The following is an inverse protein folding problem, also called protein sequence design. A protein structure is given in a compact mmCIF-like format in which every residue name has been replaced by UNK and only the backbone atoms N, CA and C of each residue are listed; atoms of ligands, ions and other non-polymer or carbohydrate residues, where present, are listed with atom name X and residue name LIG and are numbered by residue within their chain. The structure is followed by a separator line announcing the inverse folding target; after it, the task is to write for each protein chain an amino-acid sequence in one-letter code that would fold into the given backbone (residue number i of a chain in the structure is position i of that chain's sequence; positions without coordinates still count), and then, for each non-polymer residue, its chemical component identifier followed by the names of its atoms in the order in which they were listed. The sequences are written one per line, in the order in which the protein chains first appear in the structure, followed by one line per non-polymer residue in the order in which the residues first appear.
data_IF_024876955796
#
_entry.id   IF_024876955796
#
_cell.length_a   1.000
_cell.length_b   1.000
_cell.length_c   1.000
_cell.angle_alpha   90.00
_cell.angle_beta   90.00
_cell.angle_gamma   90.00
#
_symmetry.space_group_name_H-M   'P 1'
#
loop_
_entity.id
_entity.type
_entity.pdbx_description
1 polymer ?
#
# COMPACT_ATOMS: atom_id res chain seq x y z
N UNK A 1 10.91 -6.62 29.54
CA UNK A 1 11.49 -6.37 28.07
C UNK A 1 11.28 -4.86 28.15
N UNK A 2 11.61 -4.02 28.77
CA UNK A 2 10.72 -2.64 28.88
C UNK A 2 12.90 -1.91 28.54
N UNK A 3 13.34 -2.55 28.91
CA UNK A 3 14.97 -1.91 28.87
C UNK A 3 15.27 -1.51 27.42
N UNK A 4 15.08 -2.25 26.60
CA UNK A 4 15.64 -1.90 25.03
C UNK A 4 15.44 -1.06 24.31
N UNK A 5 13.48 -0.91 24.35
CA UNK A 5 13.07 -0.20 23.49
C UNK A 5 12.57 1.35 24.04
N UNK A 6 13.18 1.47 25.78
CA UNK A 6 13.02 2.28 26.32
C UNK A 6 14.29 3.36 26.14
N UNK A 7 15.71 2.29 26.03
CA UNK A 7 16.74 3.04 25.33
C UNK A 7 17.07 3.61 24.04
N UNK A 8 16.04 2.82 23.18
CA UNK A 8 16.24 3.27 21.37
C UNK A 8 15.11 4.05 21.23
N UNK A 9 13.95 4.08 21.83
CA UNK A 9 13.04 5.11 21.77
C UNK A 9 13.30 6.94 22.56
N UNK A 10 13.88 6.94 23.47
CA UNK A 10 13.69 7.95 24.59
C UNK A 10 15.11 8.77 23.53
N UNK A 11 15.68 9.04 23.11
CA UNK A 11 16.55 9.99 22.35
C UNK A 11 15.33 10.70 20.86
N UNK A 12 14.55 9.77 20.17
CA UNK A 12 13.05 10.57 19.62
C UNK A 12 11.94 10.72 20.76
N UNK A 13 11.53 10.33 21.61
CA UNK A 13 10.82 11.23 22.71
C UNK A 13 11.68 12.55 22.97
N UNK A 14 12.46 12.61 23.58
CA UNK A 14 13.44 13.82 23.52
C UNK A 14 13.66 14.67 22.90
N UNK A 15 13.43 14.37 21.21
CA UNK A 15 13.55 15.30 19.98
C UNK A 15 11.72 15.45 19.96
N UNK A 16 10.91 14.32 20.27
CA UNK A 16 9.61 15.18 19.95
C UNK A 16 9.06 15.32 20.68
N UNK A 17 9.62 15.41 22.21
CA UNK A 17 9.00 16.39 22.86
C UNK A 17 9.73 18.11 23.17
N UNK A 18 10.95 18.11 22.18
CA UNK A 18 11.72 19.45 22.44
C UNK A 18 11.01 20.51 21.15
N UNK A 19 10.68 19.65 20.20
CA UNK A 19 9.57 20.12 18.77
C UNK A 19 8.75 20.86 19.25
N UNK A 20 7.99 20.13 20.67
CA UNK A 20 6.59 20.32 21.00
C UNK A 20 6.28 21.41 21.82
N UNK A 21 6.93 21.11 22.70
CA UNK A 21 7.57 22.13 23.93
C UNK A 21 8.21 23.89 23.03
N UNK A 22 8.55 23.57 21.99
CA UNK A 22 9.42 24.74 21.22
C UNK A 22 8.27 25.08 20.75
N UNK A 23 7.18 24.45 20.11
CA UNK A 23 6.06 25.41 18.90
C UNK A 23 5.18 25.85 20.34
N UNK A 24 4.85 24.67 21.19
CA UNK A 24 3.86 25.42 22.23
C UNK A 24 4.56 27.10 23.54
N UNK A 25 5.76 27.48 23.60
CA UNK A 25 6.48 28.44 23.84
C UNK A 25 6.46 29.78 22.82
N UNK A 26 6.60 28.65 21.47
CA UNK A 26 6.62 30.06 20.21
C UNK A 26 4.90 30.31 20.42
N UNK A 27 4.38 29.62 20.25
CA UNK A 27 2.98 30.18 20.00
C UNK A 27 2.32 31.02 21.42
N UNK A 28 2.62 30.76 22.64
CA UNK A 28 2.21 31.28 24.07
C UNK A 28 3.32 32.55 23.93
N UNK A 29 4.18 32.47 23.03
CA UNK A 29 5.03 34.12 23.04
C UNK A 29 4.37 35.04 21.78
N UNK A 30 3.56 34.25 21.06
CA UNK A 30 2.69 35.18 20.24
C UNK A 30 0.80 35.37 20.76
N UNK A 31 0.70 35.31 22.12
CA UNK A 31 -0.32 35.53 22.60
C UNK A 31 -1.19 34.32 22.67
N UNK A 32 -0.93 32.97 22.52
CA UNK A 32 -1.89 31.87 22.53
C UNK A 32 -1.84 31.38 24.22
N UNK A 33 -3.04 31.30 24.66
CA UNK A 33 -3.18 31.25 26.70
C UNK A 33 -2.40 29.61 26.55
N UNK A 34 -1.53 29.28 27.47
CA UNK A 34 -0.71 28.30 27.21
C UNK A 34 -1.42 26.72 27.65
N UNK A 35 -2.55 27.04 28.70
CA UNK A 35 -3.13 26.16 29.50
C UNK A 35 -4.42 25.85 27.95
N UNK A 36 -4.10 26.65 26.76
CA UNK A 36 -4.99 26.27 26.07
C UNK A 36 -5.27 24.99 25.63
N UNK A 37 -6.02 23.98 24.90
CA UNK A 37 -5.61 22.93 24.05
C UNK A 37 -5.74 23.33 23.06
N UNK A 38 -5.99 24.38 22.42
CA UNK A 38 -5.86 24.80 21.10
C UNK A 38 -3.92 25.06 20.56
N UNK A 39 -3.30 25.73 21.82
CA UNK A 39 -2.00 26.36 21.77
C UNK A 39 -1.60 24.89 21.74
N UNK A 40 -1.85 23.31 22.65
CA UNK A 40 -1.23 22.25 22.41
C UNK A 40 -1.44 21.30 21.52
N UNK A 41 -2.39 21.35 20.98
CA UNK A 41 -2.78 20.91 19.44
C UNK A 41 -2.43 21.13 18.56
N UNK A 42 -1.97 23.22 17.90
CA UNK A 42 -1.36 23.57 17.14
C UNK A 42 0.29 23.31 17.56
N UNK A 43 0.58 22.89 18.59
CA UNK A 43 2.03 22.63 18.95
C UNK A 43 2.33 21.43 18.34
N UNK A 44 1.02 20.02 18.32
CA UNK A 44 1.07 18.87 17.77
C UNK A 44 1.48 18.96 15.69
N UNK A 45 0.89 19.59 15.65
CA UNK A 45 0.63 20.37 14.24
C UNK A 45 1.81 20.69 13.95
N UNK A 46 2.52 21.68 14.79
CA UNK A 46 3.65 22.33 13.93
C UNK A 46 5.09 21.08 13.83
N UNK A 47 4.90 20.14 15.31
CA UNK A 47 5.67 19.16 15.15
C UNK A 47 5.74 18.24 14.00
N UNK A 48 4.24 18.00 13.25
CA UNK A 48 3.90 17.46 12.55
C UNK A 48 4.30 17.68 11.12
N UNK A 49 4.68 18.96 10.90
CA UNK A 49 4.87 19.97 9.81
C UNK A 49 6.27 19.93 10.01
N UNK A 50 7.45 20.07 10.96
CA UNK A 50 8.69 19.83 11.07
C UNK A 50 9.43 18.57 10.53
N UNK A 51 8.72 17.55 11.09
CA UNK A 51 8.88 16.07 10.70
C UNK A 51 8.77 15.84 8.94
N UNK A 52 7.30 16.36 8.50
CA UNK A 52 7.83 16.39 7.18
C UNK A 52 8.33 17.16 6.25
N UNK A 53 8.75 18.37 6.64
CA UNK A 53 9.62 19.19 6.11
C UNK A 53 11.18 18.35 6.36
N UNK A 54 11.38 18.06 6.88
CA UNK A 54 12.62 17.17 7.48
C UNK A 54 12.78 16.02 6.44
N UNK A 55 11.57 15.23 6.59
CA UNK A 55 11.62 14.08 5.26
C UNK A 55 11.37 14.18 4.16
N UNK A 56 10.68 15.47 3.64
CA UNK A 56 11.05 15.62 2.48
C UNK A 56 12.05 15.02 1.30
N UNK A 57 13.25 15.30 1.76
CA UNK A 57 14.20 14.59 0.57
C UNK A 57 13.98 12.95 0.48
N UNK A 58 13.76 12.54 1.67
CA UNK A 58 13.55 10.93 1.38
C UNK A 58 12.46 10.84 0.75
N UNK A 59 11.18 11.30 1.03
CA UNK A 59 9.95 11.09 -0.02
C UNK A 59 10.05 11.56 -1.20
N UNK A 60 11.27 12.54 -2.27
CA UNK A 60 11.41 12.04 -3.15
C UNK A 60 12.15 11.40 -3.95
N UNK A 61 13.02 10.99 -3.28
CA UNK A 61 13.42 9.29 -3.27
C UNK A 61 12.58 8.21 -3.35
N UNK A 62 12.17 8.40 -2.54
CA UNK A 62 10.56 6.98 -2.58
C UNK A 62 9.90 7.55 -3.23
N UNK A 63 9.25 8.22 -3.80
CA UNK A 63 8.50 8.46 -5.37
C UNK A 63 9.44 7.81 -6.55
N UNK A 64 10.96 8.01 -6.67
CA UNK A 64 11.27 8.07 -7.79
C UNK A 64 11.60 6.42 -7.54
N UNK A 65 11.72 5.81 -6.78
CA UNK A 65 11.45 4.29 -6.35
C UNK A 65 10.29 3.99 -7.07
N UNK A 66 9.26 4.12 -6.14
CA UNK A 66 7.83 3.84 -6.38
C UNK A 66 7.35 3.70 -8.30
N UNK A 67 8.13 4.96 -8.55
CA UNK A 67 8.33 5.19 -10.45
C UNK A 67 8.50 4.11 -10.84
N UNK A 68 9.64 3.35 -11.05
CA UNK A 68 10.71 2.73 -11.14
C UNK A 68 10.17 0.95 -10.84
N UNK A 69 9.22 0.81 -10.06
CA UNK A 69 8.63 -0.20 -9.51
C UNK A 69 7.34 -0.19 -10.80
N UNK A 70 6.38 0.76 -10.57
CA UNK A 70 5.59 0.69 -11.56
C UNK A 70 6.06 0.61 -12.96
N UNK A 71 7.10 1.11 -13.55
CA UNK A 71 8.11 0.50 -15.07
C UNK A 71 7.86 -0.54 -15.31
N UNK A 72 7.81 -1.53 -13.90
CA UNK A 72 8.62 -3.09 -14.36
C UNK A 72 7.59 -3.79 -14.00
N UNK A 73 6.25 -3.45 -14.14
CA UNK A 73 5.15 -4.26 -13.61
C UNK A 73 4.10 -4.87 -14.97
N UNK A 74 4.71 -4.59 -16.24
CA UNK A 74 4.85 -5.27 -17.13
C UNK A 74 5.42 -6.49 -17.38
N UNK A 75 6.42 -6.66 -16.71
CA UNK A 75 7.23 -7.36 -16.75
C UNK A 75 7.36 -9.12 -15.96
N UNK A 76 6.94 -7.92 -14.55
CA UNK A 76 6.35 -8.92 -13.33
C UNK A 76 5.45 -9.21 -13.83
N UNK A 77 4.08 -8.97 -14.80
CA UNK A 77 3.09 -9.74 -14.70
C UNK A 77 3.20 -10.56 -16.22
N UNK A 78 4.21 -10.65 -16.73
CA UNK A 78 4.85 -11.64 -17.24
C UNK A 78 5.45 -12.90 -16.91
N UNK A 79 6.13 -12.69 -15.94
CA UNK A 79 6.32 -14.00 -14.53
C UNK A 79 5.54 -14.54 -13.96
N UNK A 80 4.12 -13.70 -13.38
CA UNK A 80 2.95 -14.42 -12.85
C UNK A 80 2.37 -14.63 -14.33
N UNK A 81 2.23 -14.73 -15.00
CA UNK A 81 1.40 -15.52 -16.09
C UNK A 81 1.88 -16.27 -16.68
N UNK A 82 3.60 -16.55 -16.80
CA UNK A 82 4.46 -17.99 -16.74
C UNK A 82 4.19 -19.05 -15.60
N UNK A 83 4.15 -18.56 -14.69
CA UNK A 83 3.75 -19.43 -13.57
C UNK A 83 2.59 -19.33 -12.84
N UNK A 84 1.28 -19.49 -13.78
CA UNK A 84 -0.46 -19.26 -13.37
C UNK A 84 -0.74 -20.07 -13.48
N UNK A 85 -1.20 -20.79 -12.03
CA UNK A 85 -1.96 -22.42 -12.37
C UNK A 85 -0.50 -23.47 -11.62
N UNK A 86 0.62 -23.24 -11.57
CA UNK A 86 1.48 -23.80 -11.22
C UNK A 86 2.08 -23.54 -9.90
N UNK A 87 1.58 -25.03 -8.60
CA UNK A 87 1.73 -24.62 -7.50
C UNK A 87 2.75 -25.65 -6.83
N UNK A 88 3.39 -26.19 -7.65
CA UNK A 88 4.32 -26.91 -7.25
C UNK A 88 5.57 -26.08 -6.14
N UNK A 89 6.32 -26.74 -5.51
CA UNK A 89 7.14 -26.00 -4.55
C UNK A 89 8.71 -25.32 -5.90
N UNK A 90 8.86 -26.15 -6.84
CA UNK A 90 9.79 -25.88 -7.72
C UNK A 90 9.67 -24.50 -8.65
N UNK A 91 8.11 -24.42 -9.07
CA UNK A 91 7.46 -23.46 -9.64
C UNK A 91 7.01 -22.12 -9.42
N UNK A 92 7.51 -22.62 -7.94
CA UNK A 92 6.80 -20.93 -6.86
C UNK A 92 8.53 -20.77 -6.52
N UNK A 93 9.54 -21.62 -6.46
CA UNK A 93 10.69 -20.62 -5.78
C UNK A 93 11.56 -20.50 -7.48
N UNK A 94 11.54 -20.90 -8.35
CA UNK A 94 11.58 -20.37 -9.72
C UNK A 94 11.39 -18.81 -10.10
N UNK A 95 9.46 -18.82 -10.06
CA UNK A 95 8.82 -17.13 -9.80
C UNK A 95 9.43 -16.37 -9.15
N UNK A 96 9.91 -16.85 -7.91
CA UNK A 96 10.25 -15.70 -6.90
C UNK A 96 12.13 -15.57 -7.54
N UNK A 97 13.00 -16.30 -8.16
CA UNK A 97 14.51 -16.13 -8.38
C UNK A 97 14.20 -15.47 -9.88
N UNK A 98 13.10 -15.41 -10.61
CA UNK A 98 12.81 -14.67 -11.83
C UNK A 98 12.60 -12.98 -11.40
N UNK A 99 11.69 -13.09 -10.64
CA UNK A 99 11.05 -11.89 -9.49
C UNK A 99 12.20 -11.19 -9.37
N UNK A 100 13.45 -11.77 -8.46
CA UNK A 100 14.17 -10.82 -8.18
C UNK A 100 15.56 -10.90 -8.73
N UNK A 101 15.61 -11.63 -9.67
CA UNK A 101 16.41 -11.43 -10.94
C UNK A 101 16.07 -9.81 -11.55
N UNK A 102 14.45 -10.01 -11.65
CA UNK A 102 13.72 -8.40 -12.43
C UNK A 102 14.52 -7.30 -11.59
N UNK A 103 14.32 -7.42 -10.33
CA UNK A 103 14.55 -6.48 -9.64
C UNK A 103 15.96 -6.05 -9.51
N UNK A 104 17.18 -6.90 -9.48
CA UNK A 104 17.80 -6.58 -9.65
C UNK A 104 18.88 -5.88 -11.01
N UNK A 105 18.57 -6.76 -12.10
CA UNK A 105 18.73 -5.69 -13.46
C UNK A 105 17.73 -4.05 -13.44
N UNK A 106 17.02 -4.80 -12.97
CA UNK A 106 16.00 -2.84 -13.30
C UNK A 106 16.94 -1.89 -12.07
N UNK A 107 17.52 -2.65 -11.25
CA UNK A 107 18.23 -1.58 -9.92
C UNK A 107 16.57 -1.32 -8.72
N UNK A 108 16.44 -2.17 -8.86
CA UNK A 108 14.35 -1.70 -8.18
C UNK A 108 14.36 -2.46 -6.72
N UNK A 109 13.54 -1.78 -5.75
CA UNK A 109 13.91 -2.19 -4.69
C UNK A 109 12.45 -2.98 -4.01
N UNK A 110 11.97 -3.64 -3.98
CA UNK A 110 10.05 -4.13 -3.72
C UNK A 110 10.06 -3.32 -2.06
N UNK A 111 10.79 -3.33 -1.28
CA UNK A 111 10.58 -2.88 -0.12
C UNK A 111 10.59 -1.13 0.17
N UNK A 112 10.79 -0.35 -1.15
CA UNK A 112 10.66 1.42 -1.51
C UNK A 112 9.31 1.36 -0.95
N UNK A 113 8.13 0.59 -0.86
CA UNK A 113 6.95 0.95 -1.27
C UNK A 113 6.41 1.21 0.65
N UNK A 114 7.25 -0.10 1.12
CA UNK A 114 6.74 0.06 2.56
C UNK A 114 7.32 0.86 3.31
N UNK A 115 8.63 1.89 2.85
CA UNK A 115 9.88 2.75 3.35
C UNK A 115 8.70 3.66 4.51
N UNK A 116 7.88 4.12 3.67
CA UNK A 116 7.68 5.90 4.45
C UNK A 116 6.89 4.84 6.15
N UNK A 117 6.50 3.58 6.01
CA UNK A 117 5.74 3.22 7.22
C UNK A 117 6.48 2.54 7.94
N UNK A 118 7.81 2.14 7.52
CA UNK A 118 9.15 1.84 8.33
C UNK A 118 9.53 3.73 9.27
N UNK A 119 9.67 4.26 8.27
CA UNK A 119 9.93 5.46 8.59
C UNK A 119 9.65 6.29 9.84
N UNK A 120 7.83 6.19 9.45
CA UNK A 120 7.28 7.04 10.51
C UNK A 120 6.70 6.92 11.43
N UNK A 121 7.21 5.33 11.69
CA UNK A 121 6.47 4.28 13.05
C UNK A 121 7.90 4.93 14.35
N UNK A 122 8.77 5.02 13.91
CA UNK A 122 9.50 5.47 15.08
C UNK A 122 9.21 6.56 16.12
N UNK A 123 8.38 7.43 15.29
CA UNK A 123 8.06 9.01 15.27
C UNK A 123 6.76 8.85 15.99
N UNK A 124 6.02 8.11 14.95
CA UNK A 124 4.58 7.88 15.89
C UNK A 124 4.67 6.86 17.52
N UNK A 125 5.53 6.23 18.00
CA UNK A 125 5.59 5.81 18.89
C UNK A 125 6.51 6.26 19.88
N UNK A 126 7.30 7.49 19.59
CA UNK A 126 7.33 8.44 20.27
C UNK A 126 6.58 9.51 20.75
N UNK A 127 6.23 9.59 19.66
CA UNK A 127 4.95 10.98 20.56
C UNK A 127 3.56 10.50 21.22
N UNK A 128 3.20 8.75 20.69
CA UNK A 128 2.28 8.26 21.53
C UNK A 128 3.06 8.23 23.56
N UNK A 129 4.23 7.56 23.33
CA UNK A 129 5.08 7.45 24.88
C UNK A 129 4.95 8.58 25.34
N UNK A 130 5.35 10.10 24.30
CA UNK A 130 5.19 11.34 25.37
C UNK A 130 3.80 11.71 25.72
N UNK A 131 2.43 11.48 24.81
CA UNK A 131 1.44 11.68 25.27
C UNK A 131 0.95 11.05 26.31
N UNK A 132 1.51 9.60 26.08
CA UNK A 132 0.61 8.61 27.29
C UNK A 132 1.44 8.52 28.52
N UNK A 133 2.64 9.29 28.54
CA UNK A 133 3.20 9.98 30.00
C UNK A 133 2.66 10.87 30.62
N UNK A 134 1.81 11.78 30.13
CA UNK A 134 1.66 12.99 30.74
C UNK A 134 1.09 13.28 31.53
N UNK A 135 0.32 12.31 31.83
CA UNK A 135 -0.13 11.70 33.44
C UNK A 135 1.03 11.32 34.76
N UNK A 136 2.17 10.47 34.35
CA UNK A 136 2.73 10.19 35.17
C UNK A 136 4.06 10.97 35.28
N UNK A 137 4.19 11.62 34.38
CA UNK A 137 5.05 12.94 34.69
C UNK A 137 4.43 14.58 35.45
N UNK A 138 3.42 14.69 35.16
CA UNK A 138 2.62 15.58 35.35
C UNK A 138 2.35 14.96 37.60
N UNK A 139 2.20 13.88 37.62
CA UNK A 139 1.67 13.13 38.99
C UNK A 139 3.11 13.23 39.68
N UNK A 140 4.28 13.19 38.55
CA UNK A 140 5.75 13.33 39.51
C UNK A 140 6.27 11.65 39.70
N UNK A 141 5.62 10.19 39.31
CA UNK A 141 6.00 8.89 39.15
C UNK A 141 7.38 8.38 37.98
N UNK A 142 6.93 10.00 36.64
CA UNK A 142 8.07 9.83 35.65
C UNK A 142 8.48 10.95 36.14
N UNK A 143 10.06 10.70 35.54
CA UNK A 143 11.07 11.72 35.04
C UNK A 143 10.38 12.76 34.28
N UNK A 144 10.64 14.09 33.89
CA UNK A 144 10.34 14.86 32.80
C UNK A 144 10.92 13.90 31.75
N UNK A 145 10.54 14.34 29.98
CA UNK A 145 11.36 13.81 28.91
C UNK A 145 11.70 15.32 28.44
N UNK A 146 12.93 15.48 28.24
CA UNK A 146 13.78 17.06 27.75
C UNK A 146 13.15 17.94 28.17
N UNK A 147 12.73 19.06 27.30
CA UNK A 147 12.01 20.33 27.76
C UNK A 147 10.92 20.07 28.75
N UNK A 148 10.04 18.99 28.46
CA UNK A 148 8.27 18.51 28.86
C UNK A 148 8.57 18.38 30.66
N UNK A 149 8.42 19.42 31.28
CA UNK A 149 8.83 19.70 32.68
C UNK A 149 7.80 18.92 33.40
N UNK A 150 7.64 18.90 34.54
CA UNK A 150 6.46 18.30 35.43
C UNK A 150 5.15 19.52 35.35
N UNK A 151 5.69 20.97 35.67
CA UNK A 151 4.35 21.99 35.34
C UNK A 151 4.12 21.87 33.72
N UNK A 152 4.47 21.68 32.53
CA UNK A 152 4.07 21.87 31.40
C UNK A 152 3.64 20.34 30.92
N UNK A 153 3.43 19.31 31.86
CA UNK A 153 2.98 18.03 31.30
C UNK A 153 1.33 18.25 32.26
N UNK A 154 1.28 18.45 33.35
CA UNK A 154 0.37 19.10 34.27
C UNK A 154 -0.63 20.25 33.14
N UNK A 155 0.13 20.81 32.81
CA UNK A 155 -0.92 22.15 31.79
C UNK A 155 -1.51 20.89 30.56
N UNK A 156 -0.93 20.47 29.75
CA UNK A 156 -0.70 19.38 28.56
C UNK A 156 -2.05 18.68 29.22
N UNK A 157 -1.50 18.25 30.57
CA UNK A 157 -3.05 16.71 30.20
C UNK A 157 -4.13 17.69 31.04
N UNK A 158 -4.25 18.59 31.29
CA UNK A 158 -5.60 19.10 31.80
C UNK A 158 -6.13 20.45 30.69
N UNK A 159 -5.10 20.37 29.66
CA UNK A 159 -6.05 20.98 28.19
C UNK A 159 -6.34 20.24 27.92
N UNK A 160 -7.79 20.95 27.25
CA UNK A 160 -9.18 20.80 26.63
C UNK A 160 -9.20 21.08 24.59
N UNK A 161 -9.26 20.19 24.12
CA UNK A 161 -9.49 20.86 22.74
C UNK A 161 -11.13 20.13 22.55
N UNK A 162 -11.65 21.03 22.36
CA UNK A 162 -13.34 21.08 22.10
C UNK A 162 -14.11 20.75 23.68
N UNK A 163 -13.33 21.11 24.26
CA UNK A 163 -13.59 20.31 25.35
C UNK A 163 -13.79 18.49 25.88
N UNK A 164 -12.55 18.37 24.84
CA UNK A 164 -11.93 17.10 25.80
C UNK A 164 -10.48 17.24 25.85
N UNK A 165 -10.00 16.27 27.17
CA UNK A 165 -8.74 16.37 27.01
C UNK A 165 -7.76 15.46 26.25
N UNK A 166 -6.70 16.43 25.81
CA UNK A 166 -5.85 16.12 24.75
C UNK A 166 -5.15 14.21 25.14
N UNK A 167 -4.92 14.23 26.58
CA UNK A 167 -4.36 13.03 26.94
C UNK A 167 -5.60 11.72 26.83
N UNK A 168 -6.76 12.11 26.97
CA UNK A 168 -7.59 11.14 27.19
C UNK A 168 -8.07 9.94 25.91
N UNK A 169 -8.59 9.47 26.11
CA UNK A 169 -9.07 7.80 25.21
C UNK A 169 -10.70 7.74 25.10
N UNK A 170 -11.25 7.02 23.72
CA UNK A 170 -12.62 6.49 23.96
C UNK A 170 -12.90 5.87 24.87
N UNK A 171 -11.91 4.71 25.32
CA UNK A 171 -12.01 3.69 26.14
C UNK A 171 -11.46 3.95 27.39
N UNK A 172 -10.73 5.00 27.64
CA UNK A 172 -10.42 5.47 29.27
C UNK A 172 -10.84 6.99 29.61
N UNK A 173 -12.00 6.96 29.26
CA UNK A 173 -13.10 7.89 29.76
C UNK A 173 -14.14 7.69 29.45
N UNK A 174 -14.80 7.91 30.27
CA UNK A 174 -16.42 7.81 30.62
C UNK A 174 -16.95 9.24 30.06
N UNK A 175 -16.20 10.48 30.01
CA UNK A 175 -16.57 11.61 29.53
C UNK A 175 -17.32 11.59 27.86
N UNK A 176 -18.61 11.73 27.82
CA UNK A 176 -19.34 12.11 26.81
C UNK A 176 -18.43 12.91 25.18
N UNK A 177 -17.97 14.52 25.36
CA UNK A 177 -17.46 15.12 24.88
C UNK A 177 -15.99 14.64 24.40
N UNK A 178 -15.47 13.51 25.54
CA UNK A 178 -13.93 12.74 24.47
C UNK A 178 -14.35 11.66 23.03
N UNK A 179 -15.62 10.87 23.93
CA UNK A 179 -16.32 10.17 22.77
C UNK A 179 -16.64 10.95 21.51
N UNK A 180 -17.77 11.73 21.86
CA UNK A 180 -17.24 12.73 20.50
C UNK A 180 -16.42 12.88 19.63
N UNK A 181 -15.84 13.82 20.14
CA UNK A 181 -14.57 14.06 19.63
C UNK A 181 -13.29 13.44 19.02
N UNK A 182 -13.19 11.83 19.79
CA UNK A 182 -12.53 10.79 19.18
C UNK A 182 -13.46 10.20 17.76
N UNK A 183 -14.87 10.01 17.93
CA UNK A 183 -15.84 9.65 16.70
C UNK A 183 -15.27 10.33 15.72
N UNK A 184 -15.39 11.60 15.64
CA UNK A 184 -15.14 12.69 14.94
C UNK A 184 -14.04 12.80 14.48
N UNK A 185 -12.98 12.26 15.25
CA UNK A 185 -11.47 12.60 14.58
C UNK A 185 -10.99 11.04 13.88
N UNK A 186 -11.33 10.39 14.21
CA UNK A 186 -11.46 8.78 13.57
C UNK A 186 -12.24 8.92 12.24
N UNK A 187 -13.21 9.18 12.09
CA UNK A 187 -14.12 9.40 10.80
C UNK A 187 -13.37 10.64 10.09
N UNK A 188 -12.62 11.49 10.24
CA UNK A 188 -12.19 12.67 9.46
C UNK A 188 -11.15 11.54 9.07
N UNK A 189 -10.08 11.04 9.76
CA UNK A 189 -9.04 10.55 9.96
C UNK A 189 -9.42 9.41 8.61
N UNK A 190 -10.49 8.82 8.88
CA UNK A 190 -10.93 7.54 7.88
C UNK A 190 -11.09 8.17 6.59
N UNK A 191 -11.70 9.24 5.89
CA UNK A 191 -12.28 9.79 5.21
C UNK A 191 -10.89 10.27 4.46
N UNK A 192 -9.99 10.85 5.16
CA UNK A 192 -8.84 11.52 4.48
C UNK A 192 -7.82 10.45 3.99
N UNK A 193 -7.78 8.92 4.65
CA UNK A 193 -6.92 7.60 4.23
C UNK A 193 -7.38 7.64 3.37
N UNK A 194 -8.92 7.11 3.14
CA UNK A 194 -9.75 6.55 2.51
C UNK A 194 -9.54 7.35 0.70
N UNK A 195 -9.89 8.89 0.69
CA UNK A 195 -10.04 9.56 0.20
C UNK A 195 -8.71 9.50 -0.82
N UNK A 196 -7.30 9.67 -0.15
CA UNK A 196 -6.25 9.65 -0.30
C UNK A 196 -5.47 8.46 -1.51
N UNK A 197 -5.63 7.03 -0.80
CA UNK A 197 -5.92 5.83 -1.24
C UNK A 197 -6.50 5.38 -2.44
N UNK A 198 -8.15 5.96 -2.65
CA UNK A 198 -8.24 6.04 -3.67
C UNK A 198 -8.12 6.36 -4.89
N UNK A 199 -7.78 8.20 -4.95
CA UNK A 199 -6.71 8.64 -5.48
C UNK A 199 -5.59 8.23 -6.28
N UNK A 200 -4.61 7.82 -5.11
CA UNK A 200 -3.14 6.92 -5.72
C UNK A 200 -4.16 5.38 -6.81
N UNK A 201 -4.95 4.96 -6.22
CA UNK A 201 -5.32 4.08 -6.93
C UNK A 201 -6.22 4.23 -8.13
N UNK A 202 -7.18 4.93 -8.42
CA UNK A 202 -7.75 5.37 -9.27
C UNK A 202 -7.22 6.14 -10.78
N UNK A 203 -6.08 7.20 -9.97
CA UNK A 203 -5.79 8.61 -11.25
C UNK A 203 -4.21 8.16 -11.06
N UNK A 204 -3.74 7.58 -10.45
CA UNK A 204 -2.06 7.17 -10.55
C UNK A 204 -1.76 5.65 -10.97
N UNK A 205 -2.50 4.71 -10.87
CA UNK A 205 -2.02 3.65 -11.73
C UNK A 205 -2.43 3.52 -13.22
N UNK A 206 -1.62 2.82 -13.23
CA UNK A 206 -1.95 2.42 -14.84
C UNK A 206 -2.98 1.46 -15.20
N UNK A 207 -3.61 1.50 -16.19
CA UNK A 207 -5.00 0.76 -16.42
C UNK A 207 -4.48 -0.66 -17.04
N UNK A 208 -3.49 -1.33 -17.20
CA UNK A 208 -2.95 -2.32 -17.28
C UNK A 208 -2.49 -3.03 -15.75
N UNK A 209 -2.31 -2.52 -14.95
CA UNK A 209 -2.42 -2.93 -13.39
C UNK A 209 -3.33 -2.68 -12.71
N UNK A 210 -4.21 -2.76 -12.73
CA UNK A 210 -5.60 -2.79 -12.47
C UNK A 210 -6.03 -4.42 -12.17
N UNK A 211 -5.82 -5.36 -13.28
CA UNK A 211 -5.88 -6.51 -13.54
C UNK A 211 -5.55 -7.92 -12.58
N UNK A 212 -4.31 -7.10 -12.10
CA UNK A 212 -3.59 -7.80 -11.46
C UNK A 212 -3.59 -8.48 -10.12
N UNK A 213 -3.42 -9.52 -9.65
CA UNK A 213 -3.47 -9.92 -8.17
C UNK A 213 -3.20 -8.88 -7.18
N UNK A 214 -2.30 -8.05 -7.39
CA UNK A 214 -1.36 -7.10 -6.47
C UNK A 214 -2.65 -5.70 -6.28
N UNK A 215 -2.97 -5.61 -7.20
CA UNK A 215 -4.34 -4.00 -7.34
C UNK A 215 -5.48 -5.12 -6.89
N UNK A 216 -5.82 -5.96 -6.83
CA UNK A 216 -7.42 -6.78 -5.56
C UNK A 216 -6.79 -6.89 -4.51
N UNK A 217 -5.18 -7.08 -4.09
CA UNK A 217 -4.83 -6.92 -2.57
C UNK A 217 -5.26 -5.75 -2.10
N UNK A 218 -4.39 -4.80 -2.48
CA UNK A 218 -4.33 -3.02 -2.90
C UNK A 218 -6.27 -2.13 -2.44
N UNK A 219 -6.65 -3.48 -3.64
CA UNK A 219 -7.58 -2.68 -3.20
C UNK A 219 -8.61 -3.18 -2.02
N UNK A 220 -8.48 -4.44 -1.56
CA UNK A 220 -9.07 -4.92 -0.42
C UNK A 220 -8.52 -4.17 1.11
N UNK A 221 -7.09 -3.71 0.84
CA UNK A 221 -6.33 -2.69 1.62
C UNK A 221 -7.36 -1.39 1.62
N UNK A 222 -7.67 -0.83 1.11
CA UNK A 222 -7.85 0.25 1.00
C UNK A 222 -9.73 0.21 1.61
N UNK A 223 -10.39 -0.50 1.43
CA UNK A 223 -11.56 -0.67 2.45
C UNK A 223 -11.28 -1.44 4.14
N UNK A 224 -9.98 -2.29 4.12
CA UNK A 224 -10.14 -2.88 5.37
C UNK A 224 -8.95 -1.66 6.11
N UNK A 225 -8.27 -0.73 5.88
CA UNK A 225 -7.56 0.56 6.46
C UNK A 225 -8.45 1.23 7.26
N UNK A 226 -9.41 1.60 6.82
CA UNK A 226 -10.51 2.72 7.64
C UNK A 226 -10.81 2.04 8.69
N UNK A 227 -11.02 0.73 8.52
CA UNK A 227 -11.82 -0.02 9.61
C UNK A 227 -10.68 -0.66 10.91
N UNK A 228 -9.32 -0.66 10.16
CA UNK A 228 -8.75 -0.77 11.24
C UNK A 228 -8.19 0.17 12.15
N UNK A 229 -8.29 1.33 11.59
CA UNK A 229 -8.07 2.54 12.00
C UNK A 229 -9.09 2.85 12.91
N UNK A 230 -10.43 2.53 12.34
CA UNK A 230 -12.28 2.95 13.33
C UNK A 230 -11.32 2.18 14.72
N UNK A 231 -11.16 1.03 15.27
CA UNK A 231 -11.11 -0.10 15.65
C UNK A 231 -9.85 0.27 16.55
N UNK A 232 -8.70 0.43 15.99
CA UNK A 232 -7.58 1.05 16.97
C UNK A 232 -7.32 2.43 17.67
N UNK A 233 -8.25 3.52 17.20
CA UNK A 233 -8.17 4.63 16.79
C UNK A 233 -8.90 4.78 18.52
N UNK A 234 -9.63 3.69 18.92
CA UNK A 234 -10.71 3.69 20.22
C UNK A 234 -9.71 4.35 21.43
N UNK A 235 -8.47 3.12 21.08
CA UNK A 235 -7.47 3.32 22.01
C UNK A 235 -7.00 4.55 22.43
N UNK A 236 -6.08 5.12 21.23
CA UNK A 236 -5.43 6.34 21.39
C UNK A 236 -5.82 7.40 22.01
N UNK A 237 -5.15 8.22 22.66
CA UNK A 237 -5.39 9.94 23.16
C UNK A 237 -5.67 10.30 21.92
N UNK A 238 -6.43 11.28 22.04
CA UNK A 238 -7.11 12.64 20.87
C UNK A 238 -5.48 13.38 20.86
N UNK A 239 -4.52 13.27 21.30
CA UNK A 239 -3.79 14.12 20.58
C UNK A 239 -2.91 13.16 19.69
N UNK A 240 -2.68 12.08 19.66
CA UNK A 240 -2.50 10.89 19.23
C UNK A 240 -3.43 11.06 17.90
N UNK A 241 -4.75 10.95 17.63
CA UNK A 241 -5.19 10.71 16.70
C UNK A 241 -5.23 12.31 15.95
N UNK A 242 -5.44 13.29 16.94
CA UNK A 242 -4.93 14.79 15.62
C UNK A 242 -3.42 14.88 15.05
N UNK A 243 -2.41 14.19 15.43
CA UNK A 243 -1.31 13.95 14.94
C UNK A 243 -1.18 12.80 13.58
N UNK A 244 -2.19 11.79 13.87
CA UNK A 244 -2.39 11.20 12.47
C UNK A 244 -3.33 11.70 11.25
N UNK A 245 -4.26 12.54 12.15
CA UNK A 245 -5.23 13.15 10.80
C UNK A 245 -4.29 14.47 10.06
N UNK A 246 -3.32 15.10 11.08
CA UNK A 246 -2.63 16.22 10.70
C UNK A 246 -1.65 15.46 8.98
N UNK A 247 -0.85 14.43 10.00
CA UNK A 247 -0.08 13.36 8.66
C UNK A 247 -1.10 13.12 7.53
N UNK A 248 -2.34 12.64 8.00
CA UNK A 248 -3.06 12.47 6.59
C UNK A 248 -3.11 13.53 5.92
N UNK A 249 -3.82 14.61 6.11
CA UNK A 249 -3.83 16.08 5.58
C UNK A 249 -2.92 16.21 4.77
N UNK A 250 -1.49 16.44 5.32
CA UNK A 250 -0.27 16.63 4.86
C UNK A 250 -0.54 15.70 3.39
N UNK A 251 -0.08 14.28 4.13
CA UNK A 251 -0.31 13.06 2.76
C UNK A 251 -0.72 13.44 1.90
N UNK A 252 -2.37 14.02 1.45
CA UNK A 252 -3.33 13.94 1.05
C UNK A 252 -2.69 15.09 0.02
N UNK A 253 -2.29 16.32 0.57
CA UNK A 253 -1.84 17.17 -0.26
C UNK A 253 -0.12 16.93 -0.76
N UNK A 254 0.19 16.21 -0.18
CA UNK A 254 1.72 15.58 -1.10
C UNK A 254 1.27 14.95 -2.27
N UNK A 255 0.30 13.69 -2.16
CA UNK A 255 0.20 13.22 -3.13
C UNK A 255 -1.09 13.68 -4.07
N UNK A 256 -1.36 15.00 -3.79
CA UNK A 256 -2.02 15.58 -4.64
C UNK A 256 -1.16 16.39 -5.64
N UNK A 257 -0.30 16.89 -5.24
CA UNK A 257 1.43 17.56 -5.78
C UNK A 257 1.79 16.56 -6.88
N UNK A 258 2.13 15.51 -5.89
CA UNK A 258 2.77 14.60 -6.89
C UNK A 258 1.90 14.09 -8.20
N UNK A 259 0.94 13.68 -8.07
CA UNK A 259 -0.17 13.09 -8.98
C UNK A 259 -0.19 14.38 -9.93
N UNK A 260 -0.37 15.54 -9.66
CA UNK A 260 -0.58 16.64 -10.81
C UNK A 260 0.77 16.62 -11.36
N UNK A 261 2.53 17.10 -10.57
CA UNK A 261 3.52 17.30 -11.37
C UNK A 261 4.51 16.18 -11.65
N UNK A 262 4.13 15.17 -10.80
CA UNK A 262 5.02 13.66 -11.27
C UNK A 262 3.53 12.52 -11.48
N UNK A 263 2.61 12.40 -12.36
CA UNK A 263 2.32 10.93 -12.54
C UNK A 263 2.67 9.94 -12.67
N UNK A 264 2.30 8.84 -12.27
CA UNK A 264 3.15 7.50 -12.57
C UNK A 264 2.36 7.09 -13.99
N UNK A 265 3.88 6.50 -15.15
CA UNK A 265 3.75 5.85 -16.49
C UNK A 265 2.31 5.40 -16.78
N UNK A 266 1.56 5.75 -17.98
CA UNK A 266 0.36 5.13 -18.57
C UNK A 266 -0.37 4.90 -17.56
N UNK A 267 -0.45 6.44 -16.85
CA UNK A 267 -1.90 6.62 -16.02
C UNK A 267 -2.42 8.06 -16.35
N UNK A 268 -4.26 7.50 -16.00
CA UNK A 268 -4.90 8.67 -16.44
C UNK A 268 -4.58 10.33 -16.04
N UNK A 269 -3.69 10.38 -14.78
CA UNK A 269 -2.73 11.88 -14.72
C UNK A 269 -1.65 11.89 -15.61
N UNK A 270 -1.49 10.99 -16.11
CA UNK A 270 -0.05 11.49 -17.05
C UNK A 270 -0.59 11.98 -18.26
N UNK A 271 -1.74 11.65 -18.61
CA UNK A 271 -2.93 11.98 -19.89
C UNK A 271 -2.81 13.36 -19.51
N UNK A 272 -3.57 13.71 -18.49
CA UNK A 272 -3.50 14.87 -18.06
C UNK A 272 -2.35 16.00 -17.47
N UNK A 273 -1.89 15.15 -17.66
CA UNK A 273 -0.62 15.89 -17.60
C UNK A 273 0.18 16.42 -19.08
N UNK A 274 0.42 16.12 -20.12
CA UNK A 274 0.17 15.76 -21.19
C UNK A 274 -0.77 16.88 -22.13
N UNK A 275 -2.03 16.56 -22.08
CA UNK A 275 -2.90 17.60 -22.40
C UNK A 275 -2.40 18.75 -21.81
N UNK A 276 -2.20 19.13 -20.45
CA UNK A 276 -1.72 20.33 -20.06
C UNK A 276 -0.64 21.15 -20.92
N UNK A 277 0.67 20.14 -20.86
CA UNK A 277 1.43 20.64 -21.58
C UNK A 277 1.31 20.75 -23.07
N UNK A 278 0.58 20.05 -23.40
CA UNK A 278 0.35 20.37 -25.45
C UNK A 278 -0.33 21.74 -25.13
N UNK A 279 -1.54 22.08 -24.01
CA UNK A 279 -2.25 23.26 -24.26
C UNK A 279 -1.02 24.25 -24.09
N UNK A 280 0.07 24.04 -23.02
CA UNK A 280 1.02 25.05 -22.71
C UNK A 280 1.98 25.42 -23.70
N UNK A 281 2.24 24.64 -24.83
CA UNK A 281 3.23 24.39 -25.75
C UNK A 281 4.87 24.65 -25.22
N UNK A 282 4.85 23.81 -24.02
CA UNK A 282 5.96 22.79 -23.38
C UNK A 282 6.19 21.33 -23.57
N UNK A 283 7.32 21.32 -24.31
CA UNK A 283 8.09 19.88 -24.81
C UNK A 283 7.67 18.77 -23.56
N UNK A 284 7.60 17.66 -24.17
CA UNK A 284 7.26 16.52 -23.66
C UNK A 284 9.09 15.62 -22.90
N UNK A 285 8.93 15.78 -21.57
CA UNK A 285 10.35 14.74 -20.73
C UNK A 285 9.85 13.46 -20.37
N UNK A 286 10.06 12.67 -21.23
CA UNK A 286 9.85 11.04 -21.01
C UNK A 286 10.86 10.91 -19.95
N UNK A 287 10.25 10.09 -19.03
CA UNK A 287 11.01 9.48 -17.86
C UNK A 287 11.67 8.08 -18.32
N UNK A 288 13.10 8.45 -18.52
CA UNK A 288 13.64 7.07 -19.32
C UNK A 288 14.40 5.81 -17.95
N UNK A 289 14.40 4.83 -17.97
CA UNK A 289 15.05 4.18 -16.67
C UNK A 289 16.26 3.77 -17.77
N UNK A 290 17.32 3.53 -17.43
CA UNK A 290 18.29 3.15 -18.00
C UNK A 290 18.65 1.45 -17.75
N UNK A 291 18.82 1.01 -19.11
CA UNK A 291 18.33 -0.52 -18.87
C UNK A 291 16.93 -1.48 -19.21
N UNK A 292 16.28 -0.63 -19.46
CA UNK A 292 14.71 -0.65 -19.66
C UNK A 292 14.72 -0.63 -21.15
N UNK A 293 15.05 -1.68 -21.96
CA UNK A 293 14.73 -1.40 -23.35
C UNK A 293 12.48 -1.02 -23.14
N UNK A 294 12.47 0.17 -23.85
CA UNK A 294 11.21 1.04 -23.82
C UNK A 294 10.84 0.71 -25.31
N UNK A 295 11.33 -0.38 -26.24
CA UNK A 295 10.55 -0.58 -27.46
C UNK A 295 9.25 -1.52 -27.69
N UNK A 296 8.89 -2.29 -26.74
CA UNK A 296 8.15 -3.64 -26.65
C UNK A 296 6.76 -3.03 -26.53
N UNK A 297 6.74 -1.61 -25.53
CA UNK A 297 5.47 -1.51 -25.01
C UNK A 297 4.59 -0.17 -25.81
N UNK A 298 5.41 0.69 -27.05
CA UNK A 298 4.96 1.51 -27.23
C UNK A 298 4.18 1.32 -28.85
N UNK A 299 4.63 -0.14 -29.50
CA UNK A 299 3.73 -0.14 -30.59
C UNK A 299 2.19 -0.61 -30.86
N UNK A 300 1.49 -0.38 -29.71
CA UNK A 300 -0.13 -1.00 -29.81
C UNK A 300 -0.95 0.22 -29.46
N UNK A 301 -0.61 1.74 -29.52
CA UNK A 301 -1.36 2.35 -29.47
C UNK A 301 -0.87 3.61 -30.37
N UNK A 302 -0.59 3.53 -31.49
CA UNK A 302 -0.51 4.81 -31.92
C UNK A 302 -1.95 4.52 -33.59
N UNK A 303 -2.50 5.60 -32.65
CA UNK A 303 -3.33 6.22 -34.05
C UNK A 303 -2.94 6.88 -35.64
N UNK A 304 -2.21 5.67 -36.30
CA UNK A 304 -1.64 6.22 -37.56
C UNK A 304 -3.25 6.99 -38.08
N UNK A 305 -2.48 8.62 -38.96
CA UNK A 305 -3.29 9.30 -39.51
C UNK A 305 -3.07 8.00 -40.89
N UNK A 306 -5.00 7.50 -41.40
CA UNK A 306 -5.05 7.37 -42.55
C UNK A 306 -4.52 7.72 -44.03
N UNK A 307 -3.79 7.26 -44.36
CA UNK A 307 -3.26 7.67 -45.70
C UNK A 307 -3.53 6.43 -46.60
N UNK A 308 -3.77 7.01 -47.82
CA UNK A 308 -4.97 5.81 -48.29
C UNK A 308 -4.01 4.86 -49.05
N UNK A 309 -4.34 3.36 -48.73
CA UNK A 309 -3.84 2.91 -49.01
C UNK A 309 -3.66 2.22 -50.70
N UNK A 310 -2.33 2.48 -51.43
CA UNK A 310 -2.08 1.75 -52.82
C UNK A 310 -1.83 0.48 -53.04
N UNK A 311 -3.03 -0.57 -53.59
CA UNK A 311 -3.67 -1.72 -53.78
C UNK A 311 -2.16 -2.55 -53.75
N UNK A 312 -1.34 -3.42 -52.99
CA UNK A 312 -0.41 -4.03 -53.36
C UNK A 312 -0.98 -5.32 -54.23
N UNK A 313 -0.73 -5.34 -55.79
CA UNK A 313 -0.49 -6.60 -56.28
C UNK A 313 0.88 -7.17 -56.39
N UNK A 314 0.34 -8.48 -55.34
CA UNK A 314 1.53 -8.98 -55.44
C UNK A 314 1.47 -10.53 -54.43
N UNK A 315 0.62 -11.43 -54.13
CA UNK A 315 0.24 -12.08 -53.02
C UNK A 315 1.25 -13.39 -53.43
N UNK A 316 2.20 -13.66 -52.92
CA UNK A 316 2.65 -14.59 -52.74
C UNK A 316 1.71 -15.82 -52.18
N UNK A 317 1.40 -16.71 -53.52
CA UNK A 317 0.88 -18.16 -53.42
C UNK A 317 1.89 -19.34 -52.77
N UNK A 318 1.26 -19.35 -50.80
CA UNK A 318 2.27 -20.26 -50.23
C UNK A 318 1.69 -21.79 -50.95
N UNK A 319 2.50 -22.92 -50.84
CA UNK A 319 2.74 -24.01 -52.16
C UNK A 319 1.88 -24.85 -51.18
N UNK A 320 0.63 -25.18 -52.36
CA UNK A 320 0.05 -26.30 -52.00
C UNK A 320 0.50 -27.77 -51.19
N UNK A 321 0.08 -28.27 -50.16
CA UNK A 321 0.59 -29.45 -49.60
C UNK A 321 0.16 -30.31 -50.21
N UNK A 322 0.95 -31.45 -50.75
CA UNK A 322 0.86 -32.42 -51.82
C UNK A 322 0.17 -33.66 -50.69
N UNK A 323 -1.07 -33.61 -50.82
CA UNK A 323 -1.26 -35.04 -50.22
C UNK A 323 -0.50 -36.17 -50.63
N UNK A 324 -0.28 -36.95 -49.77
CA UNK A 324 0.33 -38.12 -49.93
C UNK A 324 -0.79 -39.65 -49.71
N UNK A 325 -0.96 -39.81 -51.13
CA UNK A 325 -1.84 -41.12 -51.27
C UNK A 325 -1.41 -41.96 -50.66
N UNK A 326 -2.10 -42.49 -49.65
CA UNK A 326 -2.34 -44.12 -49.15
C UNK A 326 -2.36 -45.02 -50.04
N UNK A 327 -1.47 -46.27 -50.08
CA UNK A 327 -1.65 -47.61 -51.10
C UNK A 327 -3.30 -47.94 -50.66
N UNK A 328 -3.93 -48.57 -51.21
CA UNK A 328 -5.02 -49.89 -51.23
C UNK A 328 -4.62 -50.88 -50.48
N UNK A 329 -4.94 -51.92 -49.68
CA UNK A 329 -5.05 -52.84 -49.85
C UNK A 329 -5.17 -54.12 -50.92
N UNK A 330 -4.50 -55.33 -50.96
CA UNK A 330 -4.82 -56.00 -52.46
C UNK A 330 -6.24 -56.82 -51.88
N UNK A 331 -7.05 -57.20 -52.33
CA UNK A 331 -8.05 -58.04 -51.99
C UNK A 331 -7.85 -59.59 -52.22
N UNK A 332 -9.00 -60.69 -51.43
CA UNK A 332 -9.11 -61.99 -51.59
C UNK A 332 -8.65 -62.41 -49.94
N UNK A 333 -9.39 -63.13 -49.33
CA UNK A 333 -10.27 -64.21 -49.17
C UNK A 333 -11.34 -64.66 -48.08
N UNK A 334 -12.35 -64.58 -48.47
CA UNK A 334 -13.38 -65.68 -47.46
C UNK A 334 -13.37 -67.37 -47.72
N UNK A 335 -14.00 -67.84 -46.75
CA UNK A 335 -14.39 -67.52 -44.96
C UNK A 335 -14.45 -68.54 -44.17
N UNK A 336 -14.78 -68.67 -42.74
CA UNK A 336 -14.56 -69.74 -42.22
C UNK A 336 -15.57 -69.39 -40.78
N UNK A 337 -16.49 -70.27 -40.34
CA UNK A 337 -17.24 -69.98 -39.61
C UNK A 337 -17.03 -70.60 -37.92
N UNK A 338 -17.86 -69.94 -37.53
CA UNK A 338 -18.65 -71.01 -36.32
C UNK A 338 -18.40 -70.18 -34.79
N UNK A 339 -19.29 -70.22 -33.70
CA UNK A 339 -19.09 -70.53 -32.52
C UNK A 339 -18.99 -69.23 -31.47
N UNK A 340 -20.24 -68.96 -30.71
CA UNK A 340 -20.13 -68.14 -29.73
C UNK A 340 -20.12 -69.20 -28.72
N UNK A 341 -21.13 -68.80 -27.39
CA UNK A 341 -20.69 -68.10 -26.53
C UNK A 341 -20.03 -68.97 -24.58
N UNK A 342 -20.20 -67.83 -23.72
CA UNK A 342 -20.22 -68.00 -22.55
C UNK A 342 -19.38 -67.38 -21.32
N UNK A 343 -20.35 -66.35 -20.64
CA UNK A 343 -21.12 -66.53 -19.47
C UNK A 343 -19.70 -66.12 -18.59
N UNK A 344 -20.18 -65.02 -17.74
CA UNK A 344 -19.90 -64.27 -16.45
C UNK A 344 -19.78 -65.65 -15.10
N UNK A 345 -19.54 -65.08 -13.99
CA UNK A 345 -20.31 -64.69 -13.01
C UNK A 345 -19.80 -64.26 -12.20
N UNK A 346 -20.70 -63.24 -11.48
CA UNK A 346 -20.84 -62.57 -10.40
C UNK A 346 -20.07 -63.12 -8.64
N UNK A 347 -20.34 -62.82 -8.07
CA UNK A 347 -20.19 -63.10 -6.42
C UNK A 347 -19.14 -62.33 -5.66
N UNK A 348 -19.06 -61.53 -4.60
CA UNK A 348 -20.52 -61.69 -3.61
C UNK A 348 -19.51 -61.49 -2.23
N UNK A 349 -20.14 -60.34 -1.05
CA UNK A 349 -20.21 -60.11 0.58
C UNK A 349 -19.53 -60.88 0.92
N UNK A 350 -19.96 -59.68 1.66
CA UNK A 350 -19.56 -60.11 3.66
C UNK A 350 -18.14 -59.51 4.39
N UNK A 351 -18.43 -58.29 5.16
CA UNK A 351 -19.51 -57.87 5.92
C UNK A 351 -18.85 -57.94 7.33
N UNK A 352 -19.08 -57.12 8.30
CA UNK A 352 -18.64 -56.93 9.44
C UNK A 352 -17.87 -55.55 9.60
N UNK A 353 -18.44 -54.87 10.19
CA UNK A 353 -19.25 -54.33 11.55
C UNK A 353 -18.18 -54.32 13.14
N UNK A 354 -17.45 -53.27 13.60
CA UNK A 354 -18.02 -52.66 15.17
C UNK A 354 -17.28 -51.59 15.76
N UNK A 355 -18.04 -50.94 15.54
CA UNK A 355 -17.80 -49.56 16.86
C UNK A 355 -18.27 -50.46 18.26
N UNK A 356 -17.25 -50.33 19.85
CA UNK A 356 -17.89 -48.89 19.88
C UNK A 356 -16.61 -48.32 20.82
N UNK A 357 -16.55 -47.01 21.38
CA UNK A 357 -16.58 -46.83 22.76
C UNK A 357 -15.25 -46.52 23.41
N UNK A 358 -15.24 -45.23 23.72
CA UNK A 358 -14.95 -44.09 25.04
C UNK A 358 -14.03 -44.13 26.00
N UNK A 359 -13.80 -43.09 26.61
CA UNK A 359 -13.33 -42.48 27.84
C UNK A 359 -11.99 -42.24 27.85
N UNK A 360 -11.94 -41.07 28.27
CA UNK A 360 -11.07 -40.32 29.37
C UNK A 360 -9.83 -40.39 29.43
N UNK A 361 -9.20 -38.79 29.27
CA UNK A 361 -8.77 -38.31 30.11
C UNK A 361 -8.31 -36.39 29.97
#
# INVERSE_FOLDING_TARGET
MNGILDTVLFPLEWFVATIMVGFHTGLEAIGLPPASGWTWALSIVGLVIVLRIMLIPLFVKQIHASRRMQLIQPEMQKIQKKYKGKSDPDSRQAMTQETMDLYKRTGTNPFSSCLPILLQSPFFFALFRVLNSLPAISDGTKPPIGPLSQSLAAQAEQSTLLGAQLSSSFMGSTDVTVKIVTVVLIVLMSATTFTTQRQLMMKNMPASSLDNPFAKQQKMLLYLMPLFFAISGINFPIGVLLYWLTTNLWSMGQQFYVIRRMPAPGSLAEKALEERRMKSGKAHKKFTIPGLHTGDVQDTVQDTPTEPVKPITGQRQQPKRKKRSRPAPPAGTKPGAASGPQSAPERSTTGGDSTPASRDA
#
